data_IF_929382010091
#
_entry.id   IF_929382010091
#
_cell.length_a   1.000
_cell.length_b   1.000
_cell.length_c   1.000
_cell.angle_alpha   90.00
_cell.angle_beta   90.00
_cell.angle_gamma   90.00
#
_symmetry.space_group_name_H-M   'P 1'
#
loop_
_entity.id
_entity.type
_entity.pdbx_description
1 polymer ?
#
# COMPACT_ATOMS: atom_id res chain seq x y z
N UNK A 1 -39.40 -22.96 40.77
CA UNK A 1 -38.70 -22.55 39.83
C UNK A 1 -38.80 -20.61 39.95
N UNK A 2 -37.78 -20.21 41.22
CA UNK A 2 -36.04 -19.92 40.45
C UNK A 2 -36.13 -19.55 39.11
N UNK A 3 -35.68 -18.59 38.86
CA UNK A 3 -35.03 -16.89 39.59
C UNK A 3 -35.19 -16.48 38.40
N UNK A 4 -34.52 -14.91 39.22
CA UNK A 4 -33.92 -14.02 38.68
C UNK A 4 -34.31 -12.84 37.03
N UNK A 5 -35.88 -12.19 37.34
CA UNK A 5 -35.54 -11.25 37.01
C UNK A 5 -35.39 -9.56 37.62
N UNK A 6 -33.66 -9.22 37.04
CA UNK A 6 -33.07 -7.94 38.03
C UNK A 6 -32.05 -7.75 36.64
N UNK A 7 -32.42 -7.28 35.48
CA UNK A 7 -31.94 -6.51 35.06
C UNK A 7 -31.67 -5.18 35.47
N UNK A 8 -30.97 -4.95 36.76
CA UNK A 8 -30.95 -3.38 37.54
C UNK A 8 -29.54 -2.80 36.82
N UNK A 9 -29.72 -1.43 36.28
CA UNK A 9 -29.58 -0.59 36.01
C UNK A 9 -28.02 -0.35 35.85
N UNK A 10 -27.62 0.09 34.29
CA UNK A 10 -26.92 1.23 33.82
C UNK A 10 -26.88 1.85 33.05
N UNK A 11 -28.21 2.89 33.10
CA UNK A 11 -28.29 4.27 32.04
C UNK A 11 -27.91 5.45 32.74
N UNK A 12 -26.28 5.53 33.01
CA UNK A 12 -25.97 6.64 33.17
C UNK A 12 -25.67 7.68 31.96
N UNK A 13 -26.19 8.69 31.71
CA UNK A 13 -26.53 9.34 31.09
C UNK A 13 -25.53 10.28 30.54
N UNK A 14 -25.75 9.94 28.97
CA UNK A 14 -24.47 11.10 28.04
C UNK A 14 -25.09 12.09 27.78
N UNK A 15 -24.35 13.19 28.07
CA UNK A 15 -25.23 14.68 28.47
C UNK A 15 -23.30 15.31 27.18
N UNK A 16 -24.35 15.00 26.23
CA UNK A 16 -23.42 15.66 24.87
C UNK A 16 -23.28 17.28 25.19
N UNK A 17 -21.96 17.12 25.37
CA UNK A 17 -21.04 18.43 24.87
C UNK A 17 -21.03 18.92 23.79
N UNK A 18 -21.45 20.10 23.57
CA UNK A 18 -21.54 21.09 22.18
C UNK A 18 -20.32 21.46 21.95
N UNK A 19 -19.12 20.62 21.21
CA UNK A 19 -17.98 21.46 20.81
C UNK A 19 -18.14 22.85 20.31
N UNK A 20 -17.75 24.02 20.85
CA UNK A 20 -18.04 25.30 20.31
C UNK A 20 -16.70 25.07 19.32
N UNK A 21 -16.68 25.72 18.25
CA UNK A 21 -15.96 25.84 17.01
C UNK A 21 -15.42 26.97 17.34
N UNK A 22 -13.29 27.15 17.17
CA UNK A 22 -12.85 28.44 17.23
C UNK A 22 -12.69 28.79 15.82
N UNK A 23 -12.47 29.94 15.84
CA UNK A 23 -11.81 30.11 14.34
C UNK A 23 -10.39 30.42 14.03
N UNK A 24 -9.96 29.60 13.58
CA UNK A 24 -8.33 29.64 13.50
C UNK A 24 -7.85 30.07 12.04
N UNK A 25 -7.02 31.13 12.18
CA UNK A 25 -6.51 32.27 11.38
C UNK A 25 -5.92 31.37 9.88
N UNK A 26 -6.37 32.65 8.84
CA UNK A 26 -5.54 32.55 7.61
C UNK A 26 -3.97 32.80 7.77
N UNK A 27 -3.14 32.02 7.20
CA UNK A 27 -1.58 31.80 7.67
C UNK A 27 -1.42 32.18 5.76
N UNK A 28 -1.62 33.32 5.48
CA UNK A 28 -0.66 33.91 4.14
C UNK A 28 0.92 33.57 4.22
N UNK A 29 1.78 32.72 3.68
CA UNK A 29 2.77 33.10 3.91
C UNK A 29 3.13 32.08 2.66
N UNK A 30 3.31 32.03 1.24
CA UNK A 30 3.77 31.67 0.18
C UNK A 30 5.60 32.14 -0.16
N UNK A 31 6.14 31.86 0.92
CA UNK A 31 7.59 31.99 0.95
C UNK A 31 8.46 31.07 -0.08
N UNK A 32 8.24 31.01 -1.34
CA UNK A 32 9.65 30.76 -2.06
C UNK A 32 10.17 29.35 -1.83
N UNK A 33 9.69 28.26 -1.89
CA UNK A 33 11.11 27.21 -2.05
C UNK A 33 11.47 26.83 -3.66
N UNK A 34 12.66 27.95 -3.19
CA UNK A 34 14.06 27.21 -3.61
C UNK A 34 14.78 26.10 -3.10
N UNK A 35 14.28 24.76 -3.88
CA UNK A 35 14.87 23.93 -3.86
C UNK A 35 15.35 23.44 -5.05
N UNK A 36 16.73 23.40 -5.54
CA UNK A 36 16.90 23.24 -6.85
C UNK A 36 16.93 21.83 -6.62
N UNK A 37 16.36 20.84 -6.33
CA UNK A 37 16.57 19.25 -6.38
C UNK A 37 16.96 18.94 -7.77
N UNK A 38 18.35 19.22 -8.02
CA UNK A 38 18.35 17.95 -9.33
C UNK A 38 17.73 16.94 -9.34
N UNK A 39 16.76 17.17 -9.82
CA UNK A 39 15.83 15.96 -10.60
C UNK A 39 16.82 15.17 -11.34
N UNK A 40 17.97 14.28 -11.50
CA UNK A 40 18.13 13.49 -12.42
C UNK A 40 16.38 12.90 -12.37
N UNK A 41 15.91 12.81 -13.62
CA UNK A 41 14.80 12.24 -13.39
C UNK A 41 15.24 11.03 -12.97
N UNK A 42 14.21 10.52 -12.14
CA UNK A 42 14.43 9.00 -11.58
C UNK A 42 13.67 8.73 -12.96
N UNK A 43 14.22 7.58 -13.16
CA UNK A 43 13.84 6.58 -13.84
C UNK A 43 12.60 5.90 -13.43
N UNK A 44 11.46 6.16 -13.85
CA UNK A 44 10.88 5.44 -13.06
C UNK A 44 10.64 4.29 -13.54
N UNK A 45 11.52 3.42 -12.14
CA UNK A 45 11.11 2.30 -12.72
C UNK A 45 10.64 1.25 -12.68
N UNK A 46 9.50 1.72 -11.92
CA UNK A 46 7.77 0.80 -12.08
C UNK A 46 8.63 -0.46 -11.45
N UNK A 47 8.06 -1.45 -12.03
CA UNK A 47 8.42 -3.03 -11.72
C UNK A 47 9.52 -3.53 -11.71
N UNK A 48 10.35 -2.67 -12.43
CA UNK A 48 11.45 -3.37 -12.29
C UNK A 48 12.55 -2.64 -12.13
N UNK A 49 13.85 -2.15 -13.18
CA UNK A 49 14.94 -1.01 -12.57
C UNK A 49 15.55 -1.23 -14.37
N UNK A 50 16.16 0.12 -14.40
CA UNK A 50 16.89 0.30 -16.05
C UNK A 50 17.56 -1.06 -16.63
N UNK A 51 17.83 -2.01 -15.27
CA UNK A 51 18.45 -3.30 -16.32
C UNK A 51 17.19 -4.35 -16.49
N UNK A 52 15.66 -4.43 -15.62
CA UNK A 52 14.57 -4.93 -16.07
C UNK A 52 13.96 -4.55 -16.38
N UNK A 53 14.22 -3.59 -17.57
CA UNK A 53 12.59 -3.00 -18.19
C UNK A 53 11.83 -3.90 -18.94
N UNK A 54 12.08 -4.90 -19.10
CA UNK A 54 11.43 -6.43 -19.64
C UNK A 54 10.68 -6.82 -18.87
N UNK A 55 10.42 -6.56 -17.63
CA UNK A 55 8.99 -6.74 -16.37
C UNK A 55 8.33 -5.83 -16.63
N UNK A 56 7.04 -6.20 -17.20
CA UNK A 56 6.15 -5.43 -17.43
C UNK A 56 5.77 -4.92 -15.97
N UNK A 57 4.86 -3.87 -17.00
CA UNK A 57 4.34 -2.73 -15.98
C UNK A 57 2.93 -2.66 -15.28
N UNK A 58 2.38 -4.09 -16.69
CA UNK A 58 1.03 -4.20 -16.64
C UNK A 58 0.82 -5.69 -17.08
N UNK A 59 -1.06 -5.67 -16.67
CA UNK A 59 -1.29 -7.15 -17.45
C UNK A 59 -2.51 -7.04 -18.23
N UNK A 60 -2.24 -7.04 -19.51
CA UNK A 60 -3.62 -6.66 -19.74
C UNK A 60 -4.46 -5.38 -19.56
N UNK A 61 -5.13 -5.09 -18.92
CA UNK A 61 -6.03 -4.21 -18.14
C UNK A 61 -5.48 -3.58 -16.86
N UNK A 62 -4.99 -4.62 -16.21
CA UNK A 62 -4.73 -4.50 -14.76
C UNK A 62 -3.04 -3.52 -14.53
N UNK A 63 -3.55 -2.28 -14.25
CA UNK A 63 -2.10 -1.86 -13.69
C UNK A 63 -1.57 -1.92 -12.54
N UNK A 64 -0.29 -2.75 -12.70
CA UNK A 64 0.91 -2.66 -11.55
C UNK A 64 1.84 -1.53 -11.20
N UNK A 65 1.59 -0.97 -11.74
CA UNK A 65 2.76 0.45 -11.26
C UNK A 65 2.69 0.93 -10.19
N UNK A 66 1.48 1.11 -9.55
CA UNK A 66 0.99 1.33 -8.30
C UNK A 66 1.66 0.20 -7.31
N UNK A 67 1.30 -0.98 -7.46
CA UNK A 67 1.89 -2.14 -6.53
C UNK A 67 3.41 -1.89 -6.29
N UNK A 68 4.07 -2.18 -7.01
CA UNK A 68 5.26 -1.69 -7.71
C UNK A 68 6.11 -0.54 -6.67
N UNK A 69 5.69 0.36 -7.03
CA UNK A 69 6.00 2.18 -6.55
C UNK A 69 5.78 1.48 -4.95
N UNK A 70 5.05 0.64 -4.21
CA UNK A 70 4.76 0.54 -2.82
C UNK A 70 5.82 -0.38 -2.65
N UNK A 71 5.96 -1.55 -2.91
CA UNK A 71 6.92 -2.59 -2.93
C UNK A 71 8.06 -1.96 -2.75
N UNK A 72 8.96 -0.99 -3.47
CA UNK A 72 10.25 -0.29 -3.72
C UNK A 72 10.02 0.56 -2.47
N UNK A 73 9.29 1.35 -2.40
CA UNK A 73 9.10 2.39 -0.80
C UNK A 73 9.21 1.27 0.59
N UNK A 74 8.22 0.15 0.40
CA UNK A 74 9.19 -0.92 1.16
C UNK A 74 9.82 -1.40 1.43
N UNK A 75 10.83 -1.49 0.73
CA UNK A 75 12.30 -2.31 0.57
C UNK A 75 13.17 -1.23 0.75
N UNK A 76 12.71 0.09 0.31
CA UNK A 76 13.74 1.12 1.00
C UNK A 76 14.05 1.46 1.93
N UNK A 77 15.30 2.12 2.33
CA UNK A 77 16.59 2.15 3.61
C UNK A 77 15.80 2.40 5.11
N UNK A 78 14.74 3.19 4.60
CA UNK A 78 14.01 3.75 5.52
C UNK A 78 12.82 3.14 6.10
N UNK A 79 12.40 1.82 5.63
CA UNK A 79 11.14 1.25 6.38
C UNK A 79 12.13 0.21 7.04
N UNK A 80 11.13 -0.22 7.78
CA UNK A 80 11.19 -1.37 9.43
C UNK A 80 10.75 -2.38 8.99
N UNK A 81 9.67 -2.33 7.74
CA UNK A 81 9.13 -3.87 7.71
C UNK A 81 9.74 -4.69 6.69
N UNK A 82 9.44 -6.40 7.41
CA UNK A 82 10.39 -7.03 7.24
C UNK A 82 10.21 -7.26 5.64
N UNK A 83 11.02 -7.96 4.95
CA UNK A 83 11.15 -8.46 3.06
C UNK A 83 9.51 -9.49 2.94
N UNK A 84 9.51 -10.44 3.69
CA UNK A 84 8.07 -11.16 3.87
C UNK A 84 7.14 -10.42 3.67
N UNK A 85 6.98 -9.24 4.53
CA UNK A 85 5.66 -8.55 4.95
C UNK A 85 5.69 -7.40 4.16
N UNK A 86 6.45 -7.21 3.23
CA UNK A 86 6.65 -6.25 2.02
C UNK A 86 5.99 -7.14 0.70
N UNK A 87 6.45 -8.01 0.47
CA UNK A 87 6.59 -9.04 -0.06
C UNK A 87 4.76 -9.37 -0.12
N UNK A 88 4.55 -9.91 0.45
CA UNK A 88 2.67 -9.78 0.93
C UNK A 88 2.07 -9.09 0.87
N UNK A 89 2.65 -8.33 1.13
CA UNK A 89 1.66 -6.64 0.87
C UNK A 89 2.00 -6.62 -0.79
N UNK A 90 2.76 -6.52 -1.54
CA UNK A 90 2.68 -5.94 -3.09
C UNK A 90 1.96 -7.51 -3.41
N UNK A 91 1.87 -8.66 -3.35
CA UNK A 91 0.91 -9.63 -4.28
C UNK A 91 -0.57 -9.53 -3.60
N UNK A 92 -1.05 -8.71 -2.52
CA UNK A 92 -2.27 -8.22 -1.74
C UNK A 92 -2.64 -6.71 -2.82
N UNK A 93 -1.55 -6.01 -3.61
CA UNK A 93 -1.54 -4.76 -4.07
C UNK A 93 -1.91 -5.29 -5.90
N UNK A 94 -1.18 -6.04 -6.04
CA UNK A 94 -1.37 -6.73 -7.32
C UNK A 94 -2.62 -7.48 -7.69
N UNK A 95 -3.18 -8.26 -6.57
CA UNK A 95 -4.26 -8.64 -6.62
C UNK A 95 -5.30 -7.91 -6.88
N UNK A 96 -5.48 -6.36 -6.09
CA UNK A 96 -6.33 -5.43 -5.94
C UNK A 96 -6.24 -5.15 -7.63
N UNK A 97 -5.06 -4.98 -7.92
CA UNK A 97 -4.65 -3.98 -9.42
C UNK A 97 -5.86 -4.86 -10.26
N UNK A 98 -5.84 -6.52 -10.38
CA UNK A 98 -6.51 -7.47 -10.97
C UNK A 98 -8.19 -7.35 -11.04
N UNK A 99 -8.59 -7.03 -9.63
CA UNK A 99 -9.99 -7.10 -9.57
C UNK A 99 -10.35 -5.47 -9.78
N UNK A 100 -9.55 -4.66 -9.31
CA UNK A 100 -10.36 -3.51 -10.18
C UNK A 100 -9.95 -3.78 -12.01
N UNK A 101 -9.20 -4.05 -12.76
CA UNK A 101 -9.34 -4.01 -13.72
C UNK A 101 -10.31 -4.92 -14.68
N UNK A 102 -10.37 -6.30 -13.88
CA UNK A 102 -11.54 -6.97 -13.82
C UNK A 102 -12.75 -7.76 -13.57
N UNK A 103 -14.23 -7.79 -13.88
CA UNK A 103 -15.35 -8.27 -13.19
C UNK A 103 -14.75 -9.49 -12.67
N UNK A 104 -15.35 -9.47 -11.35
CA UNK A 104 -15.97 -11.53 -10.66
C UNK A 104 -16.31 -12.44 -11.69
N UNK A 105 -16.64 -12.24 -12.81
CA UNK A 105 -16.59 -13.15 -13.68
C UNK A 105 -15.98 -13.30 -15.05
N UNK A 106 -15.24 -12.39 -14.99
CA UNK A 106 -14.41 -12.64 -15.51
C UNK A 106 -13.19 -13.21 -16.28
N UNK A 107 -13.03 -14.32 -16.72
CA UNK A 107 -12.00 -15.70 -16.52
C UNK A 107 -10.40 -14.60 -16.37
N UNK A 108 -10.55 -13.78 -17.59
CA UNK A 108 -9.21 -13.12 -17.29
C UNK A 108 -8.49 -12.56 -15.92
N UNK A 109 -9.50 -12.60 -14.67
CA UNK A 109 -9.78 -11.70 -13.76
C UNK A 109 -8.42 -13.26 -12.94
N UNK A 110 -8.11 -14.29 -13.18
CA UNK A 110 -8.13 -15.18 -12.26
C UNK A 110 -6.64 -15.71 -13.27
N UNK A 111 -6.44 -15.20 -14.30
CA UNK A 111 -4.96 -15.52 -15.13
C UNK A 111 -4.36 -14.69 -14.40
N UNK A 112 -4.89 -13.10 -14.30
CA UNK A 112 -4.44 -11.79 -13.79
C UNK A 112 -3.54 -12.12 -12.28
N UNK A 113 -4.46 -13.02 -11.24
CA UNK A 113 -3.91 -13.46 -10.59
C UNK A 113 -2.69 -14.50 -10.30
N UNK A 114 -2.84 -15.36 -11.48
CA UNK A 114 -1.54 -15.94 -11.66
C UNK A 114 -0.75 -15.31 -11.79
N UNK A 115 -0.61 -14.45 -12.90
CA UNK A 115 0.42 -13.42 -13.02
C UNK A 115 1.05 -12.54 -11.62
N UNK A 116 0.21 -11.79 -11.23
CA UNK A 116 0.16 -11.70 -9.88
C UNK A 116 1.15 -12.26 -8.87
N UNK A 117 0.73 -13.52 -8.91
CA UNK A 117 1.55 -14.31 -8.24
C UNK A 117 3.44 -14.67 -8.80
N UNK A 118 2.97 -14.91 -10.18
CA UNK A 118 4.47 -14.98 -10.44
C UNK A 118 5.58 -13.59 -10.20
N UNK A 119 4.97 -12.47 -10.06
CA UNK A 119 5.73 -11.47 -9.26
C UNK A 119 6.35 -11.53 -7.94
N UNK A 120 5.01 -11.86 -7.07
CA UNK A 120 5.45 -12.35 -5.49
C UNK A 120 6.60 -13.48 -5.75
N UNK A 121 6.20 -14.66 -6.61
CA UNK A 121 7.67 -15.43 -6.52
C UNK A 121 8.90 -14.94 -7.42
N UNK A 122 8.63 -14.14 -7.68
CA UNK A 122 10.33 -13.33 -8.27
C UNK A 122 10.56 -12.26 -7.15
N UNK A 123 10.04 -11.69 -6.20
CA UNK A 123 10.56 -11.09 -5.41
C UNK A 123 10.89 -12.08 -3.77
N UNK A 124 10.35 -12.79 -3.88
CA UNK A 124 10.66 -14.23 -2.98
C UNK A 124 12.10 -14.39 -3.00
N UNK A 125 12.31 -15.42 -4.86
CA UNK A 125 13.43 -16.02 -4.75
C UNK A 125 14.40 -14.65 -5.35
N UNK A 126 14.43 -13.90 -5.08
CA UNK A 126 15.37 -12.86 -6.05
C UNK A 126 15.44 -11.49 -5.23
N UNK A 127 14.21 -10.47 -4.63
CA UNK A 127 14.29 -9.80 -3.90
C UNK A 127 15.08 -9.43 -2.71
N UNK A 128 15.80 -10.28 -2.02
CA UNK A 128 16.70 -10.44 -1.16
C UNK A 128 17.66 -9.35 -1.77
N UNK A 129 18.12 -8.87 -3.20
CA UNK A 129 19.41 -8.55 -3.43
C UNK A 129 19.10 -6.96 -3.91
N UNK A 130 17.47 -6.46 -3.62
CA UNK A 130 17.09 -5.29 -3.95
C UNK A 130 16.50 -4.93 -2.16
N UNK A 131 16.37 -5.91 -1.36
CA UNK A 131 15.95 -5.09 0.12
C UNK A 131 16.87 -4.32 0.90
N UNK A 132 16.54 -3.18 1.11
CA UNK A 132 17.71 -2.16 1.40
C UNK A 132 17.27 -1.75 3.43
N UNK A 133 15.67 -2.34 3.24
CA UNK A 133 15.37 -2.03 4.46
C UNK A 133 15.71 -2.89 5.76
N UNK A 134 15.38 -1.80 7.18
CA UNK A 134 15.84 -2.62 8.20
C UNK A 134 15.11 -3.44 9.04
N UNK A 135 13.83 -4.11 8.84
CA UNK A 135 13.42 -5.36 9.07
C UNK A 135 13.76 -6.82 8.53
N UNK A 136 13.13 -7.69 8.97
CA UNK A 136 13.99 -9.11 8.81
C UNK A 136 13.93 -8.99 7.54
N UNK A 137 14.84 -9.49 6.55
CA UNK A 137 15.52 -9.97 5.29
C UNK A 137 15.15 -11.71 4.93
N UNK A 138 14.10 -12.49 5.80
CA UNK A 138 14.04 -13.94 5.34
C UNK A 138 12.36 -13.20 4.63
#
# INVERSE_FOLDING_TARGET
MLGTLAVLAVLLGMTATSAQAAPGRQATAATQVTALATTTAATTDYCGTRSTAWVPDSWGKADFRYACARHDACYSATSTTSRLACDQAFLTRLRTACSTAYSAWNPLRYTCYGVAWTYYEAVREFGVYAYSGKGSRA
#
